data_IF_827151114550
#
_entry.id   IF_827151114550
#
_cell.length_a   1.000
_cell.length_b   1.000
_cell.length_c   1.000
_cell.angle_alpha   90.00
_cell.angle_beta   90.00
_cell.angle_gamma   90.00
#
_symmetry.space_group_name_H-M   'P 1'
#
loop_
_entity.id
_entity.type
_entity.pdbx_description
1 polymer ?
#
# COMPACT_ATOMS: atom_id res chain seq x y z
N UNK A 1 -22.21 -13.72 2.17
CA UNK A 1 -21.50 -12.40 3.35
C UNK A 1 -21.81 -13.45 4.55
N UNK A 2 -20.69 -13.57 5.62
CA UNK A 2 -20.97 -13.78 6.58
C UNK A 2 -21.52 -12.73 7.79
N UNK A 3 -22.09 -13.19 8.96
CA UNK A 3 -22.29 -11.94 9.67
C UNK A 3 -21.66 -11.84 10.80
N UNK A 4 -20.54 -12.78 11.19
CA UNK A 4 -19.29 -13.06 12.00
C UNK A 4 -17.78 -12.56 11.19
N UNK A 5 -17.31 -11.63 11.94
CA UNK A 5 -15.96 -11.45 11.32
C UNK A 5 -14.87 -12.29 11.51
N UNK A 6 -14.31 -12.89 10.56
CA UNK A 6 -13.45 -13.89 10.88
C UNK A 6 -12.25 -13.22 11.61
N UNK A 7 -12.13 -14.21 12.86
CA UNK A 7 -11.63 -13.65 14.08
C UNK A 7 -9.79 -14.32 13.72
N UNK A 8 -9.79 -15.53 13.13
CA UNK A 8 -9.08 -16.45 13.18
C UNK A 8 -8.39 -16.78 11.37
N UNK A 9 -7.12 -16.98 10.91
CA UNK A 9 -7.08 -17.53 9.90
C UNK A 9 -5.86 -18.40 10.24
N UNK A 10 -6.04 -19.68 9.65
CA UNK A 10 -4.74 -20.68 9.74
C UNK A 10 -4.12 -20.61 8.32
N UNK A 11 -3.19 -20.56 8.58
CA UNK A 11 -2.46 -20.74 7.18
C UNK A 11 -1.12 -21.95 7.51
N UNK A 12 -0.74 -22.74 6.28
CA UNK A 12 0.93 -23.84 6.70
C UNK A 12 1.82 -22.85 5.98
N UNK A 13 1.58 -22.16 5.61
CA UNK A 13 3.04 -21.15 5.42
C UNK A 13 3.09 -20.11 6.44
N UNK A 14 2.67 -19.13 6.68
CA UNK A 14 2.68 -18.36 7.97
C UNK A 14 1.95 -18.87 9.41
N UNK A 15 1.43 -19.81 9.34
CA UNK A 15 1.04 -20.23 11.19
C UNK A 15 -0.78 -19.75 10.85
N UNK A 16 -0.94 -18.98 12.33
CA UNK A 16 -1.88 -18.71 12.90
C UNK A 16 -2.14 -16.81 12.85
N UNK A 17 -3.18 -16.32 12.12
CA UNK A 17 -3.42 -15.08 12.65
C UNK A 17 -4.96 -14.94 13.10
N UNK A 18 -4.61 -13.99 14.39
CA UNK A 18 -5.77 -14.33 15.36
C UNK A 18 -5.47 -14.91 16.79
N UNK A 19 -6.44 -15.41 17.47
CA UNK A 19 -7.72 -14.50 17.26
C UNK A 19 -7.75 -12.85 17.51
N UNK A 20 -8.55 -11.99 16.48
CA UNK A 20 -8.33 -10.66 16.82
C UNK A 20 -9.04 -10.34 17.99
N UNK A 21 -8.62 -9.44 18.86
CA UNK A 21 -9.21 -9.08 20.14
C UNK A 21 -10.59 -8.66 20.42
N UNK A 22 -12.19 -9.22 20.38
CA UNK A 22 -13.28 -8.57 20.88
C UNK A 22 -12.50 -7.25 20.79
N UNK A 23 -13.68 -6.79 20.17
CA UNK A 23 -13.59 -4.96 20.10
C UNK A 23 -12.80 -4.69 19.30
N UNK A 24 -12.12 -4.54 18.48
CA UNK A 24 -11.22 -3.43 17.78
C UNK A 24 -11.89 -2.11 17.47
N UNK A 25 -11.77 -1.59 18.12
CA UNK A 25 -12.39 0.15 17.35
C UNK A 25 -11.37 0.33 16.52
N UNK A 26 -11.84 1.05 15.26
CA UNK A 26 -11.46 1.35 14.48
C UNK A 26 -10.12 2.30 14.85
N UNK A 27 -9.11 2.12 15.05
CA UNK A 27 -7.64 2.74 16.23
C UNK A 27 -7.21 3.30 14.54
N UNK A 28 -7.50 4.55 14.15
CA UNK A 28 -7.01 5.37 13.54
C UNK A 28 -5.64 5.63 14.00
N UNK A 29 -4.17 4.88 13.67
CA UNK A 29 -3.30 5.48 13.53
C UNK A 29 -2.75 6.31 12.55
N UNK A 30 -2.16 7.25 13.43
CA UNK A 30 -1.52 8.59 12.60
C UNK A 30 -0.37 8.28 11.84
N UNK A 31 -0.08 7.12 12.40
CA UNK A 31 1.49 6.64 11.37
C UNK A 31 1.05 5.00 10.69
N UNK A 32 1.18 5.29 9.68
CA UNK A 32 1.33 3.39 8.88
C UNK A 32 2.75 3.38 8.16
N UNK A 33 2.64 2.06 7.49
CA UNK A 33 3.80 1.78 6.80
C UNK A 33 3.35 1.21 5.63
N UNK A 34 4.07 1.56 4.71
CA UNK A 34 4.01 0.84 3.12
C UNK A 34 5.05 -0.25 2.59
N UNK A 35 4.48 -1.08 1.92
CA UNK A 35 5.47 -1.79 1.34
C UNK A 35 4.97 -2.37 0.68
N UNK A 36 5.78 -2.57 -0.79
CA UNK A 36 6.03 -2.32 -2.21
C UNK A 36 7.18 -3.25 -2.50
N UNK A 37 6.67 -4.47 -3.97
CA UNK A 37 7.89 -5.16 -4.75
C UNK A 37 7.52 -5.50 -5.72
N UNK A 38 8.86 -6.03 -6.85
CA UNK A 38 7.98 -5.50 -8.08
C UNK A 38 9.44 -5.13 -9.59
N UNK A 39 9.04 -5.26 -10.29
CA UNK A 39 9.66 -4.59 -11.18
C UNK A 39 9.50 -3.08 -11.13
N UNK A 40 10.65 -2.77 -11.04
CA UNK A 40 11.08 -0.83 -11.44
C UNK A 40 10.99 -0.68 -9.70
N UNK A 41 10.89 -1.79 -8.43
CA UNK A 41 11.03 -1.47 -7.13
C UNK A 41 12.39 -1.79 -6.35
N UNK A 42 13.38 -0.99 -6.49
CA UNK A 42 14.54 -1.25 -5.97
C UNK A 42 14.64 -1.94 -4.21
N UNK A 43 15.31 -3.16 -4.31
CA UNK A 43 14.99 -3.84 -2.98
C UNK A 43 15.79 -3.06 -1.90
N UNK A 44 15.34 -2.84 0.00
CA UNK A 44 15.97 -2.18 0.42
C UNK A 44 15.76 -0.70 0.28
N UNK A 45 15.19 -0.45 -0.91
CA UNK A 45 15.02 1.10 -0.95
C UNK A 45 14.05 1.65 0.64
N UNK A 46 14.06 3.18 0.33
CA UNK A 46 12.96 4.17 1.47
C UNK A 46 12.33 5.22 0.09
N UNK A 47 10.91 5.84 0.64
CA UNK A 47 10.25 6.69 0.74
C UNK A 47 10.42 7.44 1.83
N UNK A 48 10.15 8.88 1.16
CA UNK A 48 9.97 9.87 2.18
C UNK A 48 8.71 9.90 3.50
N UNK A 49 8.59 10.59 3.75
CA UNK A 49 7.70 10.58 4.45
C UNK A 49 6.50 10.96 3.87
N UNK A 50 5.19 10.50 3.79
CA UNK A 50 4.04 10.64 3.11
C UNK A 50 2.90 10.65 3.56
N UNK A 51 1.85 11.18 2.64
CA UNK A 51 0.44 10.82 3.13
C UNK A 51 -0.09 9.80 2.64
N UNK A 52 -1.43 8.87 2.99
CA UNK A 52 -1.89 7.82 2.17
C UNK A 52 -2.40 8.66 0.35
N UNK A 53 -2.73 9.95 0.88
CA UNK A 53 -3.07 10.20 -0.06
C UNK A 53 -2.61 10.20 -1.56
N UNK A 54 -1.34 10.69 -1.16
CA UNK A 54 -0.17 10.06 -2.25
C UNK A 54 -0.17 8.88 -3.34
N UNK A 55 -0.28 7.75 -2.72
CA UNK A 55 -0.28 6.31 -2.88
C UNK A 55 -0.83 5.99 -3.88
N UNK A 56 -1.95 6.61 -4.52
CA UNK A 56 -2.71 6.40 -5.72
C UNK A 56 -1.68 7.00 -7.20
N UNK A 57 -1.52 8.48 -7.03
CA UNK A 57 -0.65 8.94 -7.77
C UNK A 57 0.87 8.14 -8.34
N UNK A 58 1.32 7.79 -7.21
CA UNK A 58 2.25 6.67 -6.84
C UNK A 58 2.44 5.38 -8.19
N UNK A 59 0.86 4.77 -7.82
CA UNK A 59 0.69 3.33 -8.54
C UNK A 59 0.43 3.91 -9.80
N UNK A 60 -0.20 5.29 -10.02
CA UNK A 60 -0.05 5.44 -11.59
C UNK A 60 1.23 6.27 -12.13
N UNK A 61 2.26 6.43 -11.22
CA UNK A 61 3.24 6.69 -11.89
C UNK A 61 4.37 5.64 -12.32
N UNK A 62 3.73 4.28 -11.66
CA UNK A 62 4.56 3.21 -11.94
C UNK A 62 3.64 2.75 -12.84
N UNK A 63 2.75 2.66 -13.29
CA UNK A 63 1.76 2.28 -14.38
C UNK A 63 2.00 3.01 -15.78
N UNK A 64 2.85 4.02 -15.71
CA UNK A 64 2.72 4.95 -16.80
C UNK A 64 1.53 5.70 -17.50
N UNK A 65 0.36 5.63 -16.13
CA UNK A 65 -0.83 6.84 -16.13
C UNK A 65 -0.57 7.75 -16.10
N UNK A 66 -1.66 8.93 -16.51
CA UNK A 66 -1.70 10.16 -16.45
C UNK A 66 -2.56 10.36 -15.12
N UNK A 67 -1.99 11.20 -14.07
CA UNK A 67 -2.65 11.50 -12.94
C UNK A 67 -3.53 12.31 -12.93
N UNK A 68 -4.80 11.94 -12.22
CA UNK A 68 -6.34 13.16 -12.56
C UNK A 68 -5.51 14.37 -11.76
N UNK A 69 -6.03 16.04 -12.44
CA UNK A 69 -5.62 16.86 -11.91
C UNK A 69 -6.10 17.54 -10.37
N UNK A 70 -7.11 16.88 -10.42
CA UNK A 70 -8.01 16.27 -8.74
C UNK A 70 -7.73 15.83 -7.82
N UNK A 71 -6.86 15.51 -7.87
CA UNK A 71 -6.19 14.50 -6.73
C UNK A 71 -5.35 15.30 -5.93
N UNK A 72 -5.26 14.94 -4.81
CA UNK A 72 -4.44 16.18 -3.70
C UNK A 72 -3.18 15.72 -3.61
N UNK A 73 -2.76 14.42 -3.49
CA UNK A 73 -1.88 14.08 -3.39
C UNK A 73 -0.46 13.45 -4.39
N UNK A 74 0.73 13.81 -4.18
CA UNK A 74 1.70 13.91 -5.23
C UNK A 74 2.50 12.23 -5.55
N UNK A 75 2.95 12.07 -6.53
CA UNK A 75 3.60 10.92 -6.57
C UNK A 75 5.01 10.39 -6.23
N UNK A 76 5.26 10.01 -5.07
CA UNK A 76 6.64 9.34 -4.43
C UNK A 76 7.73 8.87 -5.26
N UNK A 77 7.67 8.88 -6.37
CA UNK A 77 8.27 7.75 -7.11
C UNK A 77 8.42 8.87 -8.90
N UNK A 78 9.57 8.92 -8.92
CA UNK A 78 9.69 9.80 -10.31
C UNK A 78 9.26 8.59 -11.69
N UNK A 79 8.52 9.29 -12.66
CA UNK A 79 8.34 8.51 -13.92
C UNK A 79 9.63 7.92 -14.45
N UNK A 80 9.89 6.63 -14.33
CA UNK A 80 11.01 5.78 -14.87
C UNK A 80 10.97 5.98 -16.56
N UNK A 81 11.03 6.88 -17.41
CA UNK A 81 10.99 7.00 -18.47
C UNK A 81 12.48 6.03 -18.99
N UNK A 82 12.24 4.79 -19.16
CA UNK A 82 12.91 3.84 -19.95
C UNK A 82 12.08 3.46 -21.74
N UNK A 83 12.60 4.40 -22.16
CA UNK A 83 11.96 4.24 -23.60
C UNK A 83 13.53 3.35 -23.95
N UNK A 84 13.08 2.12 -23.84
CA UNK A 84 14.18 1.38 -24.71
C UNK A 84 13.77 1.45 -26.44
N UNK A 85 14.53 1.36 -27.03
CA UNK A 85 14.04 1.17 -28.77
C UNK A 85 13.33 0.35 -29.42
#
# INVERSE_FOLDING_TARGET
WHECPTDVVDSPDVGRIGPITYNRPGGHRARGFLMASGPGITPGSSLPEAHPVDIAPTILTLMGAPIPDYFDGKSLVSPTLSISA
#
